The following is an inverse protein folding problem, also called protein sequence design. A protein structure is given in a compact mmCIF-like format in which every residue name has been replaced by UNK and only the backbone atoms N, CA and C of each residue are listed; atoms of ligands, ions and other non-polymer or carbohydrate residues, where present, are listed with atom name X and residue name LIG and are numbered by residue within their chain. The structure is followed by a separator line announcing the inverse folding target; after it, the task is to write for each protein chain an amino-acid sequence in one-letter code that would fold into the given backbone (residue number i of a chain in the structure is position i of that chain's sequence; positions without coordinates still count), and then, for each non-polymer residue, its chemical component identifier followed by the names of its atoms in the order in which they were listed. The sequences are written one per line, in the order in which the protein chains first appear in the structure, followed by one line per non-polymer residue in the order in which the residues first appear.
data_IF_942160306846
#
_entry.id   IF_942160306846
#
_cell.length_a   1.000
_cell.length_b   1.000
_cell.length_c   1.000
_cell.angle_alpha   90.00
_cell.angle_beta   90.00
_cell.angle_gamma   90.00
#
_symmetry.space_group_name_H-M   'P 1'
#
loop_
_entity.id
_entity.type
_entity.pdbx_description
1 polymer ?
#
# COMPACT_ATOMS: atom_id res chain seq x y z
N UNK A 1 -33.40 47.22 5.90
CA UNK A 1 -32.23 46.77 5.42
C UNK A 1 -31.75 46.56 6.24
N UNK A 2 -31.66 46.07 7.74
CA UNK A 2 -30.84 45.52 8.75
C UNK A 2 -31.08 43.78 8.84
N UNK A 3 -32.81 43.57 8.56
CA UNK A 3 -32.75 42.17 7.98
C UNK A 3 -32.15 41.37 6.90
N UNK A 4 -32.21 42.04 5.82
CA UNK A 4 -31.41 42.24 4.49
C UNK A 4 -30.28 41.84 4.50
N UNK A 5 -29.11 42.80 5.49
CA UNK A 5 -27.85 42.12 6.45
C UNK A 5 -27.65 40.99 6.67
N UNK A 6 -28.36 40.87 7.68
CA UNK A 6 -28.60 39.85 8.52
C UNK A 6 -28.90 38.51 7.60
N UNK A 7 -29.68 38.30 6.75
CA UNK A 7 -29.65 37.11 5.97
C UNK A 7 -28.65 36.65 4.71
N UNK A 8 -28.08 37.88 4.25
CA UNK A 8 -26.90 37.49 3.34
C UNK A 8 -25.74 37.79 4.65
N UNK A 9 -25.70 37.96 5.27
CA UNK A 9 -24.32 37.33 6.39
C UNK A 9 -24.42 35.90 6.93
N UNK A 10 -25.86 35.56 7.17
CA UNK A 10 -25.73 34.31 7.39
C UNK A 10 -25.98 32.88 6.03
N UNK A 11 -26.60 33.53 5.27
CA UNK A 11 -26.22 32.53 4.11
C UNK A 11 -24.49 32.63 4.23
N UNK A 12 -23.76 33.18 3.71
CA UNK A 12 -21.86 33.87 3.56
C UNK A 12 -21.70 32.61 4.61
N UNK A 13 -21.97 32.65 6.29
CA UNK A 13 -21.27 31.86 6.88
C UNK A 13 -21.96 30.62 6.44
N UNK A 14 -23.03 29.88 6.21
CA UNK A 14 -23.38 28.69 5.76
C UNK A 14 -23.11 28.28 5.00
N UNK A 15 -22.56 28.97 3.60
CA UNK A 15 -21.71 28.73 2.34
C UNK A 15 -20.36 28.24 3.26
N UNK A 16 -20.19 29.00 3.87
CA UNK A 16 -18.21 29.38 4.32
C UNK A 16 -18.04 27.42 5.32
N UNK A 17 -19.34 27.11 5.73
CA UNK A 17 -19.16 25.84 6.29
C UNK A 17 -19.32 24.90 5.69
N UNK A 18 -20.19 24.95 5.05
CA UNK A 18 -20.18 24.01 3.86
C UNK A 18 -19.21 23.87 3.06
N UNK A 19 -18.20 24.64 2.67
CA UNK A 19 -17.04 24.86 2.10
C UNK A 19 -15.84 24.00 3.42
N UNK A 20 -15.68 24.42 3.98
CA UNK A 20 -14.99 23.81 5.21
C UNK A 20 -15.47 22.51 5.27
N UNK A 21 -16.69 22.09 5.18
CA UNK A 21 -16.99 20.63 5.96
C UNK A 21 -16.26 20.10 4.45
N UNK A 22 -16.51 19.87 3.31
CA UNK A 22 -15.94 19.36 1.97
C UNK A 22 -15.02 19.40 1.90
N UNK A 23 -13.90 20.43 2.28
CA UNK A 23 -12.30 20.38 2.52
C UNK A 23 -11.85 19.26 3.55
N UNK A 24 -12.54 19.43 4.71
CA UNK A 24 -12.43 18.57 5.52
C UNK A 24 -12.30 16.92 5.35
N UNK A 25 -13.76 16.31 4.50
CA UNK A 25 -14.14 15.13 4.48
C UNK A 25 -13.04 14.46 3.08
N UNK A 26 -13.12 15.52 2.05
CA UNK A 26 -11.84 15.29 1.13
C UNK A 26 -10.29 14.96 1.61
N UNK A 27 -10.04 15.58 3.03
CA UNK A 27 -8.90 15.98 3.39
C UNK A 27 -9.02 14.50 4.68
N UNK A 28 -9.63 13.92 5.03
CA UNK A 28 -9.79 12.74 5.67
C UNK A 28 -9.73 11.38 4.90
N UNK A 29 -10.39 11.86 4.06
CA UNK A 29 -10.31 10.15 2.30
C UNK A 29 -8.72 10.45 1.99
N UNK A 30 -8.52 11.56 2.22
CA UNK A 30 -7.10 10.94 0.87
C UNK A 30 -6.15 11.28 2.29
N UNK A 31 -5.99 11.11 3.42
CA UNK A 31 -4.86 10.96 4.62
C UNK A 31 -4.95 9.30 4.87
N UNK A 32 -6.65 8.64 4.69
CA UNK A 32 -6.74 7.33 4.90
C UNK A 32 -6.15 6.70 3.26
N UNK A 33 -5.98 7.20 2.02
CA UNK A 33 -5.55 6.60 1.20
C UNK A 33 -3.69 6.25 1.28
N UNK A 34 -3.41 7.66 1.53
CA UNK A 34 -2.23 7.64 1.86
C UNK A 34 -1.86 6.74 2.84
N UNK A 35 -2.14 6.54 4.36
CA UNK A 35 -1.99 6.01 4.98
C UNK A 35 -2.14 4.12 4.35
N UNK A 36 -3.19 3.88 3.92
CA UNK A 36 -2.86 2.85 3.58
C UNK A 36 -2.07 2.17 2.55
N UNK A 37 -1.51 3.17 1.81
CA UNK A 37 -0.18 2.94 0.88
C UNK A 37 1.07 3.16 1.23
N UNK A 38 1.13 3.58 2.99
CA UNK A 38 2.15 3.47 3.69
C UNK A 38 2.35 1.85 4.02
N UNK A 39 0.95 1.45 4.85
CA UNK A 39 1.22 -0.13 4.76
C UNK A 39 1.28 -1.02 4.18
N UNK A 40 1.31 -0.50 3.01
CA UNK A 40 1.09 -1.69 1.86
C UNK A 40 3.38 -1.76 1.57
N UNK A 41 3.80 -0.25 2.05
CA UNK A 41 5.18 -0.22 1.60
C UNK A 41 5.20 -0.45 2.95
N UNK A 42 5.39 -0.81 4.28
CA UNK A 42 6.00 -1.01 5.09
C UNK A 42 5.59 -2.50 5.59
N UNK A 43 4.72 -3.72 5.35
CA UNK A 43 4.26 -4.81 4.66
C UNK A 43 5.05 -5.19 3.66
N UNK A 44 5.41 -4.71 3.03
CA UNK A 44 6.43 -5.06 1.63
C UNK A 44 7.98 -4.96 2.18
N UNK A 45 8.57 -3.77 2.77
CA UNK A 45 9.23 -3.32 3.11
C UNK A 45 9.98 -4.93 4.62
N UNK A 46 9.26 -5.06 5.32
CA UNK A 46 8.90 -6.41 6.27
C UNK A 46 9.55 -7.14 5.53
N UNK A 47 8.59 -8.18 5.00
CA UNK A 47 9.35 -9.11 3.81
C UNK A 47 10.12 -9.04 3.07
N UNK A 48 10.42 -8.07 2.34
CA UNK A 48 11.89 -8.04 1.83
C UNK A 48 13.12 -8.17 3.16
N UNK A 49 13.11 -7.87 3.86
CA UNK A 49 14.29 -7.61 5.50
C UNK A 49 13.61 -9.14 5.83
N UNK A 50 12.72 -10.16 5.38
CA UNK A 50 13.04 -11.50 6.24
C UNK A 50 14.09 -12.38 5.37
N UNK A 51 14.05 -11.81 3.63
CA UNK A 51 14.56 -12.84 2.51
C UNK A 51 15.95 -12.95 3.08
N UNK A 52 16.55 -11.80 3.37
CA UNK A 52 18.57 -12.51 3.92
C UNK A 52 18.11 -13.63 4.37
N UNK A 53 17.21 -13.97 5.47
CA UNK A 53 17.76 -15.03 6.82
C UNK A 53 17.30 -16.07 5.89
N UNK A 54 16.02 -16.34 5.20
CA UNK A 54 15.44 -16.96 4.16
C UNK A 54 16.84 -17.85 2.78
N UNK A 55 17.63 -16.89 2.78
CA UNK A 55 18.61 -17.13 1.85
C UNK A 55 19.90 -17.80 2.59
N UNK A 56 20.39 -17.30 3.59
CA UNK A 56 20.80 -17.77 4.92
C UNK A 56 20.86 -19.15 4.88
N UNK A 57 19.23 -19.27 5.36
CA UNK A 57 19.08 -21.18 5.15
C UNK A 57 19.10 -22.01 4.27
N UNK A 58 18.90 -21.18 2.73
CA UNK A 58 19.10 -21.86 1.39
C UNK A 58 19.95 -21.50 0.65
N UNK A 59 21.61 -21.26 1.80
CA UNK A 59 22.82 -21.44 0.97
C UNK A 59 23.58 -22.44 0.16
N UNK A 60 22.98 -23.69 0.71
CA UNK A 60 23.99 -24.48 0.30
C UNK A 60 22.97 -24.96 -0.80
N UNK A 61 21.76 -24.78 -0.99
CA UNK A 61 21.13 -25.14 -2.14
C UNK A 61 20.67 -24.14 -3.09
N UNK A 62 20.94 -22.98 -3.04
CA UNK A 62 20.72 -21.62 -4.07
C UNK A 62 21.88 -21.66 -4.76
N UNK A 63 23.00 -21.58 -4.46
CA UNK A 63 24.53 -21.42 -5.15
C UNK A 63 24.34 -20.27 -6.00
N UNK A 64 24.33 -20.42 -7.52
CA UNK A 64 24.63 -19.56 -8.55
C UNK A 64 23.10 -18.43 -8.27
N UNK A 65 21.90 -18.94 -7.70
CA UNK A 65 20.64 -17.59 -7.63
C UNK A 65 20.87 -16.45 -6.80
N UNK A 66 21.89 -17.18 -5.54
CA UNK A 66 21.61 -16.09 -4.61
C UNK A 66 22.33 -14.50 -5.12
N UNK A 67 22.99 -14.50 -5.99
CA UNK A 67 23.27 -13.16 -6.19
C UNK A 67 22.43 -12.36 -6.77
N UNK A 68 21.66 -12.85 -7.73
CA UNK A 68 20.69 -12.54 -8.26
C UNK A 68 18.92 -12.22 -7.50
N UNK A 69 18.90 -13.49 -6.23
CA UNK A 69 17.68 -12.51 -5.12
C UNK A 69 17.94 -11.62 -4.24
N UNK A 70 19.54 -11.47 -4.20
CA UNK A 70 19.96 -9.51 -3.55
C UNK A 70 20.17 -8.83 -4.48
N UNK A 71 20.16 -8.67 -6.08
CA UNK A 71 20.04 -7.59 -6.17
C UNK A 71 18.38 -7.53 -6.93
N UNK A 72 17.75 -7.88 -7.20
CA UNK A 72 16.40 -8.20 -7.30
C UNK A 72 15.72 -7.84 -5.87
N UNK A 73 16.15 -7.75 -4.69
CA UNK A 73 15.86 -7.33 -3.48
C UNK A 73 16.04 -5.69 -3.13
N UNK A 74 17.60 -5.37 -3.64
CA UNK A 74 17.82 -3.85 -3.79
C UNK A 74 16.62 -3.32 -4.48
N UNK A 75 17.24 -3.44 -5.62
CA UNK A 75 15.93 -2.99 -6.60
C UNK A 75 14.74 -2.74 -6.08
N UNK A 76 14.08 -3.98 -5.61
CA UNK A 76 12.51 -3.43 -5.09
C UNK A 76 12.68 -2.43 -4.04
N UNK A 77 13.71 -2.64 -3.12
CA UNK A 77 13.88 -1.40 -1.93
C UNK A 77 14.12 -0.11 -2.64
N UNK A 78 15.00 0.46 -3.60
CA UNK A 78 15.54 1.06 -4.26
C UNK A 78 14.70 1.84 -5.10
N UNK A 79 14.27 1.54 -6.10
CA UNK A 79 12.80 2.08 -6.70
C UNK A 79 12.05 2.88 -6.63
N UNK A 80 12.01 4.20 -7.34
CA UNK A 80 11.24 5.21 -7.15
C UNK A 80 9.98 5.29 -8.26
N UNK A 81 9.51 3.67 -8.28
CA UNK A 81 8.21 3.06 -8.65
C UNK A 81 6.78 3.81 -7.97
N UNK A 82 6.03 3.67 -8.93
CA UNK A 82 4.90 4.08 -8.46
C UNK A 82 4.14 2.39 -7.71
N UNK A 83 3.07 2.95 -6.39
CA UNK A 83 2.75 1.39 -5.61
C UNK A 83 2.61 0.59 -5.95
N UNK A 84 1.65 0.49 -7.83
CA UNK A 84 1.25 0.05 -8.54
C UNK A 84 1.93 -1.31 -8.99
N UNK A 85 3.56 -0.29 -10.01
CA UNK A 85 4.38 -0.89 -10.11
C UNK A 85 5.24 -2.03 -8.86
N UNK A 86 5.55 -1.48 -7.94
CA UNK A 86 6.21 -2.05 -6.95
C UNK A 86 5.35 -3.59 -6.05
N UNK A 87 3.81 -3.26 -6.69
CA UNK A 87 3.73 -4.39 -5.97
C UNK A 87 3.52 -5.64 -7.62
N UNK A 88 3.36 -5.40 -8.34
CA UNK A 88 3.64 -5.98 -9.79
C UNK A 88 4.82 -6.64 -9.43
N UNK A 89 6.21 -6.36 -9.37
CA UNK A 89 7.12 -6.47 -9.03
C UNK A 89 7.60 -7.30 -7.70
N UNK A 90 6.64 -7.30 -7.00
CA UNK A 90 6.80 -8.02 -5.35
C UNK A 90 5.81 -9.00 -6.20
N UNK A 91 4.96 -9.34 -6.96
CA UNK A 91 4.58 -10.63 -7.27
C UNK A 91 5.28 -11.84 -7.85
N UNK A 92 6.08 -11.30 -8.53
CA UNK A 92 7.28 -11.78 -9.13
C UNK A 92 8.52 -12.80 -7.96
N UNK A 93 8.67 -11.33 -7.33
CA UNK A 93 9.28 -11.64 -6.16
C UNK A 93 9.06 -12.80 -5.14
N UNK A 94 7.34 -12.68 -5.28
CA UNK A 94 7.01 -13.62 -4.12
C UNK A 94 6.85 -15.44 -4.93
N UNK A 95 6.83 -15.29 -5.97
CA UNK A 95 7.59 -16.74 -6.55
C UNK A 95 8.47 -17.04 -6.43
N UNK A 96 9.66 -16.33 -6.62
CA UNK A 96 11.54 -17.29 -5.95
C UNK A 96 11.20 -16.96 -4.65
N UNK A 97 10.28 -16.23 -3.82
CA UNK A 97 10.64 -16.90 -2.24
C UNK A 97 9.79 -18.29 -1.94
N UNK A 98 8.72 -18.57 -2.67
CA UNK A 98 7.97 -19.11 -2.71
C UNK A 98 8.52 -20.59 -3.21
N UNK A 99 9.46 -20.78 -4.27
CA UNK A 99 10.42 -21.56 -4.57
C UNK A 99 11.68 -21.76 -3.77
N UNK A 100 12.21 -21.07 -2.62
CA UNK A 100 13.11 -21.00 -2.10
C UNK A 100 12.38 -21.91 -0.78
N UNK A 101 10.94 -21.52 -0.23
CA UNK A 101 10.62 -22.49 0.72
C UNK A 101 10.48 -23.88 0.56
N UNK A 102 10.21 -23.69 -0.70
CA UNK A 102 10.04 -25.55 -1.39
C UNK A 102 11.19 -26.15 -1.49
N UNK A 103 12.23 -25.84 -1.77
CA UNK A 103 13.73 -26.03 -1.58
C UNK A 103 14.06 -26.65 -0.43
N UNK A 104 13.55 -25.87 0.75
CA UNK A 104 14.12 -25.80 1.77
C UNK A 104 13.18 -27.08 2.61
N UNK A 105 12.10 -27.19 1.70
CA UNK A 105 11.01 -28.38 2.66
C UNK A 105 11.86 -29.91 3.25
N UNK A 106 12.71 -30.17 2.61
CA UNK A 106 13.30 -31.70 2.94
C UNK A 106 14.52 -30.89 3.87
N UNK A 107 14.96 -30.42 4.44
CA UNK A 107 15.50 -29.79 5.41
C UNK A 107 15.27 -30.16 7.05
N UNK A 108 15.85 -31.44 7.34
CA UNK A 108 14.89 -31.80 8.76
C UNK A 108 15.59 -30.73 9.99
N UNK A 109 16.99 -30.56 9.40
CA UNK A 109 17.74 -29.46 10.62
C UNK A 109 17.21 -28.00 10.92
N UNK A 110 16.48 -27.63 9.99
CA UNK A 110 16.37 -26.14 10.05
C UNK A 110 14.47 -26.19 9.84
N UNK A 111 13.46 -27.34 10.04
CA UNK A 111 12.46 -27.30 10.29
C UNK A 111 11.56 -26.17 11.27
N UNK A 112 12.01 -26.35 12.32
CA UNK A 112 11.41 -25.28 12.87
C UNK A 112 11.18 -23.62 12.76
N UNK A 113 12.63 -23.57 12.56
CA UNK A 113 12.62 -21.90 12.30
C UNK A 113 11.84 -21.84 10.40
N UNK A 114 12.26 -22.86 9.91
CA UNK A 114 11.06 -22.98 8.66
C UNK A 114 9.68 -22.72 8.39
N UNK A 115 9.35 -23.42 9.52
CA UNK A 115 7.91 -23.32 9.69
C UNK A 115 7.70 -21.56 10.70
N UNK A 116 8.61 -21.39 11.14
CA UNK A 116 8.68 -19.81 11.60
C UNK A 116 8.57 -19.32 10.43
N UNK A 117 9.45 -18.99 9.75
CA UNK A 117 9.99 -18.21 8.33
C UNK A 117 8.34 -18.15 8.04
N UNK A 118 8.10 -19.34 7.44
CA UNK A 118 6.64 -20.01 6.85
C UNK A 118 5.85 -19.09 7.08
N UNK A 119 5.42 -18.86 8.37
CA UNK A 119 4.71 -18.80 9.05
C UNK A 119 4.35 -17.10 9.02
N UNK A 120 5.43 -16.54 9.33
CA UNK A 120 5.58 -15.35 9.09
C UNK A 120 5.55 -14.19 7.85
N UNK A 121 5.83 -15.60 6.61
CA UNK A 121 5.72 -14.62 5.08
C UNK A 121 4.00 -14.86 5.31
N UNK A 122 3.50 -15.66 5.40
CA UNK A 122 2.03 -16.08 5.50
C UNK A 122 1.02 -14.54 6.34
N UNK A 123 1.87 -14.09 7.17
CA UNK A 123 1.33 -13.14 8.02
C UNK A 123 1.17 -11.75 7.34
N UNK A 124 2.97 -11.71 6.62
CA UNK A 124 2.60 -10.37 5.79
C UNK A 124 1.82 -10.33 4.77
N UNK A 125 2.00 -11.66 4.02
CA UNK A 125 1.42 -11.89 2.84
C UNK A 125 0.00 -11.44 2.83
N UNK A 126 -0.89 -11.88 4.25
CA UNK A 126 -2.47 -11.45 4.65
C UNK A 126 -2.48 -9.91 4.73
N UNK A 127 -1.71 -9.45 5.56
CA UNK A 127 -1.50 -8.19 5.69
C UNK A 127 -1.57 -6.98 4.26
N UNK A 128 -0.69 -7.64 3.58
CA UNK A 128 -0.40 -6.84 2.31
C UNK A 128 -1.12 -7.02 1.25
N UNK A 129 -1.92 -7.86 1.53
CA UNK A 129 -3.74 -8.20 0.80
C UNK A 129 -4.47 -7.76 1.37
N UNK A 130 -4.68 -7.52 2.91
CA UNK A 130 -5.45 -6.39 3.80
C UNK A 130 -5.71 -4.88 3.25
N UNK A 131 -4.19 -4.62 3.65
CA UNK A 131 -4.11 -2.93 3.00
C UNK A 131 -4.31 -3.09 1.78
N UNK A 132 -3.74 -3.80 0.94
CA UNK A 132 -4.42 -3.24 -0.52
C UNK A 132 -6.02 -3.11 -0.59
N UNK A 133 -6.87 -4.17 -0.28
CA UNK A 133 -8.19 -4.23 0.03
C UNK A 133 -9.08 -3.32 0.66
N UNK A 134 -8.39 -2.76 1.53
CA UNK A 134 -8.41 -0.94 2.27
C UNK A 134 -7.92 -0.08 1.42
N UNK A 135 -6.97 0.23 0.88
CA UNK A 135 -6.63 0.90 -0.27
C UNK A 135 -7.52 1.04 -1.63
N UNK A 136 -8.00 -0.02 -1.99
CA UNK A 136 -8.60 -0.01 -3.50
C UNK A 136 -10.34 0.48 -2.80
N UNK A 137 -10.96 -0.24 -1.61
CA UNK A 137 -11.70 1.08 -1.42
C UNK A 137 -11.92 1.95 -0.80
N UNK A 138 -10.68 2.59 0.12
CA UNK A 138 -10.60 4.12 0.10
C UNK A 138 -10.63 4.76 -1.76
N UNK A 139 -10.15 4.50 -2.62
CA UNK A 139 -9.90 4.83 -3.64
C UNK A 139 -10.95 4.74 -4.44
N UNK A 140 -11.39 3.87 -4.28
CA UNK A 140 -13.23 4.05 -5.08
C UNK A 140 -13.71 4.82 -4.29
N UNK A 141 -14.44 4.87 -3.01
CA UNK A 141 -14.86 6.25 -2.34
C UNK A 141 -14.33 7.37 -2.76
N UNK A 142 -13.14 7.24 -3.14
CA UNK A 142 -12.19 8.85 -3.40
C UNK A 142 -12.93 9.05 -4.85
N UNK A 143 -13.10 8.14 -5.53
CA UNK A 143 -13.35 8.59 -6.90
C UNK A 143 -15.07 8.58 -7.38
N UNK A 144 -15.82 7.93 -6.19
CA UNK A 144 -17.10 8.24 -6.41
C UNK A 144 -17.43 9.57 -5.47
N UNK A 145 -16.69 10.61 -4.59
CA UNK A 145 -17.06 11.83 -4.33
C UNK A 145 -16.19 12.63 -5.06
N UNK A 146 -15.72 12.62 -5.97
CA UNK A 146 -14.76 13.29 -7.19
C UNK A 146 -15.62 12.80 -8.49
N UNK A 147 -17.05 12.64 -8.13
CA UNK A 147 -17.78 12.16 -9.78
C UNK A 147 -19.04 14.15 -9.37
N UNK A 148 -19.05 14.22 -8.01
CA UNK A 148 -19.81 15.46 -8.16
C UNK A 148 -19.01 16.37 -8.12
N UNK A 149 -19.56 17.69 -9.11
CA UNK A 149 -19.20 18.87 -9.46
C UNK A 149 -18.62 19.73 -8.13
N UNK A 150 -19.01 20.09 -6.90
CA UNK A 150 -18.14 20.76 -5.86
C UNK A 150 -17.29 19.97 -5.43
N UNK A 151 -17.20 18.46 -5.56
CA UNK A 151 -15.75 17.84 -4.92
C UNK A 151 -14.79 18.08 -5.58
N UNK A 152 -14.71 17.82 -7.43
CA UNK A 152 -14.18 18.20 -7.94
C UNK A 152 -13.35 19.74 -8.26
N UNK A 153 -13.81 20.36 -7.73
CA UNK A 153 -13.01 21.90 -7.58
C UNK A 153 -12.17 21.89 -6.46
N UNK A 154 -12.37 21.05 -5.15
CA UNK A 154 -10.85 20.99 -4.57
C UNK A 154 -9.87 20.27 -4.86
N UNK A 155 -10.45 19.41 -5.82
CA UNK A 155 -9.81 18.16 -6.31
C UNK A 155 -7.50 18.55 -6.78
N UNK A 156 -7.93 19.89 -7.29
CA UNK A 156 -6.43 20.22 -7.06
C UNK A 156 -5.60 20.16 -6.23
N UNK A 157 -6.20 20.58 -4.61
CA UNK A 157 -5.29 20.24 -3.18
C UNK A 157 -5.11 19.36 -3.14
N UNK A 158 -5.62 18.13 -3.80
CA UNK A 158 -5.35 16.77 -3.77
C UNK A 158 -4.23 16.08 -4.68
N UNK A 159 -3.79 16.50 -5.60
CA UNK A 159 -3.21 15.88 -7.16
C UNK A 159 -2.09 15.23 -6.90
N UNK A 160 -1.52 15.05 -5.31
CA UNK A 160 -0.21 14.31 -4.82
C UNK A 160 -0.55 12.78 -4.84
N UNK A 161 -2.10 12.35 -4.55
CA UNK A 161 -2.76 11.23 -3.80
C UNK A 161 -2.88 10.42 -4.84
N UNK A 162 -2.23 9.21 -4.86
CA UNK A 162 -2.36 8.07 -5.30
C UNK A 162 -3.53 7.46 -5.12
N UNK A 163 -4.43 7.43 -6.97
CA UNK A 163 -5.63 7.44 -6.80
C UNK A 163 -5.76 6.52 -8.22
N UNK A 164 -4.80 5.39 -8.97
CA UNK A 164 -5.57 4.42 -9.32
C UNK A 164 -5.74 3.14 -8.50
N UNK A 165 -6.42 2.07 -8.69
CA UNK A 165 -6.49 1.34 -7.38
C UNK A 165 -5.88 -0.10 -8.12
N UNK A 166 -5.19 -0.56 -7.30
CA UNK A 166 -4.20 -1.68 -7.46
C UNK A 166 -4.54 -2.88 -7.95
N UNK A 167 -4.41 -3.62 -8.74
CA UNK A 167 -4.90 -4.73 -9.41
C UNK A 167 -4.61 -5.84 -8.51
N UNK A 168 -5.23 -6.29 -7.23
CA UNK A 168 -4.97 -7.97 -6.47
C UNK A 168 -5.63 -9.08 -6.89
N UNK A 169 -5.11 -9.42 -7.95
CA UNK A 169 -5.37 -11.16 -7.72
C UNK A 169 -4.23 -11.99 -7.57
#
# INVERSE_FOLDING_TARGET
MLLTVILLWSFIIICVLALVTVFFVLRMHAQRIERQAYAIEEALWQRRNRVPLLLELAREQIGQNRQTIIELRADLQTSIETLEEKIAKEKEFTTIIHHMLEVLKGDEKHHVLLNAIRHEFKEIHTEIERAINDYNFYVERWAALMRWPWFKFFAFSFSQIQTKPIPYV
#
